data_IF_552867933970
#
_entry.id   IF_552867933970
#
_cell.length_a   1.000
_cell.length_b   1.000
_cell.length_c   1.000
_cell.angle_alpha   90.00
_cell.angle_beta   90.00
_cell.angle_gamma   90.00
#
_symmetry.space_group_name_H-M   'P 1'
#
loop_
_entity.id
_entity.type
_entity.pdbx_description
1 polymer ?
#
# COMPACT_ATOMS: atom_id res chain seq x y z
N UNK A 1 6.68 48.25 23.00
CA UNK A 1 5.21 47.39 22.14
C UNK A 1 5.57 46.27 20.97
N UNK A 2 6.58 46.26 20.50
CA UNK A 2 6.75 45.10 19.23
C UNK A 2 7.43 44.36 19.04
N UNK A 3 7.18 43.80 21.05
CA UNK A 3 7.33 42.11 21.08
C UNK A 3 5.88 41.56 20.98
N UNK A 4 4.80 42.15 21.23
CA UNK A 4 3.69 41.27 21.44
C UNK A 4 3.00 40.88 20.38
N UNK A 5 3.45 41.26 19.18
CA UNK A 5 2.15 40.94 18.06
C UNK A 5 3.76 40.08 17.41
N UNK A 6 4.45 39.98 17.52
CA UNK A 6 5.37 38.23 16.63
C UNK A 6 4.98 37.45 17.85
N UNK A 7 4.78 37.65 18.84
CA UNK A 7 4.48 36.76 19.78
C UNK A 7 3.22 35.98 20.09
N UNK A 8 2.04 36.78 19.22
CA UNK A 8 0.80 36.39 19.14
C UNK A 8 0.68 35.26 17.54
N UNK A 9 1.67 35.86 16.83
CA UNK A 9 1.01 35.38 15.65
C UNK A 9 1.82 33.87 15.50
N UNK A 10 3.01 33.74 16.43
CA UNK A 10 2.79 32.61 16.85
C UNK A 10 2.65 31.38 17.40
N UNK A 11 1.68 31.98 18.66
CA UNK A 11 0.75 31.48 19.33
C UNK A 11 -0.80 30.95 18.65
N UNK A 12 -0.94 31.50 17.97
CA UNK A 12 -1.88 31.27 17.13
C UNK A 12 -2.02 30.35 15.79
N UNK A 13 -0.26 30.50 15.26
CA UNK A 13 -0.17 29.72 14.57
C UNK A 13 0.38 28.33 14.85
N UNK A 14 0.66 28.03 16.19
CA UNK A 14 0.71 27.06 16.89
C UNK A 14 -0.30 25.91 17.56
N UNK A 15 -1.10 26.86 17.68
CA UNK A 15 -2.72 26.47 18.27
C UNK A 15 -3.46 25.81 16.59
N UNK A 16 -2.76 26.09 15.64
CA UNK A 16 -3.57 25.66 14.70
C UNK A 16 -2.59 24.26 14.18
N UNK A 17 -1.45 24.75 14.00
CA UNK A 17 -0.66 23.37 13.88
C UNK A 17 -0.82 22.65 14.76
N UNK A 18 -0.76 22.60 16.26
CA UNK A 18 -1.60 21.58 16.98
C UNK A 18 -2.97 21.17 16.50
N UNK A 19 -4.05 21.99 16.05
CA UNK A 19 -5.30 21.63 15.66
C UNK A 19 -4.67 20.50 13.92
N UNK A 20 -4.16 20.54 13.34
CA UNK A 20 -3.73 19.83 12.00
C UNK A 20 -3.46 18.96 12.50
N UNK A 21 -2.68 18.60 13.88
CA UNK A 21 -1.78 17.44 13.96
C UNK A 21 -2.81 16.43 14.86
N UNK A 22 -3.54 17.21 15.51
CA UNK A 22 -4.87 16.13 16.20
C UNK A 22 -6.26 15.54 15.15
N UNK A 23 -6.11 16.31 14.22
CA UNK A 23 -6.85 15.79 13.00
C UNK A 23 -6.35 14.70 12.34
N UNK A 24 -4.96 15.06 11.82
CA UNK A 24 -4.10 14.07 11.22
C UNK A 24 -4.24 12.35 12.56
N UNK A 25 -4.08 12.64 13.81
CA UNK A 25 -4.06 11.90 14.71
C UNK A 25 -5.37 11.09 14.75
N UNK A 26 -6.50 11.92 13.84
CA UNK A 26 -7.91 10.93 13.56
C UNK A 26 -7.92 9.57 12.53
N UNK A 27 -6.79 9.55 11.96
CA UNK A 27 -6.26 8.44 10.76
C UNK A 27 -6.13 7.39 11.61
N UNK A 28 -5.62 7.36 12.90
CA UNK A 28 -5.54 5.90 14.08
C UNK A 28 -6.69 5.68 14.30
N UNK A 29 -7.68 6.12 14.74
CA UNK A 29 -8.71 6.03 14.96
C UNK A 29 -10.11 5.31 13.33
N UNK A 30 -9.30 6.05 12.09
CA UNK A 30 -10.34 5.38 10.88
C UNK A 30 -9.97 3.87 10.73
N UNK A 31 -10.77 3.21 10.68
CA UNK A 31 -10.29 1.93 10.19
C UNK A 31 -10.72 1.33 9.08
N UNK A 32 -10.13 1.10 8.15
CA UNK A 32 -10.06 0.91 6.43
C UNK A 32 -11.43 -0.01 6.52
N UNK A 33 -12.45 0.56 5.37
CA UNK A 33 -13.63 0.21 5.37
C UNK A 33 -13.98 -0.87 5.12
N UNK A 34 -13.13 -1.22 3.90
CA UNK A 34 -13.48 -2.73 3.36
C UNK A 34 -12.79 -3.87 4.07
N UNK A 35 -12.37 -3.31 4.95
CA UNK A 35 -11.94 -4.54 5.72
C UNK A 35 -13.03 -4.96 7.22
N UNK A 36 -13.88 -3.82 7.22
CA UNK A 36 -14.64 -3.62 8.47
C UNK A 36 -16.01 -4.21 7.54
N UNK A 37 -16.42 -3.91 6.32
CA UNK A 37 -17.17 -4.40 6.00
C UNK A 37 -16.88 -6.41 5.43
N UNK A 38 -15.61 -6.71 5.57
CA UNK A 38 -15.59 -7.89 5.70
C UNK A 38 -15.67 -9.05 6.39
N UNK A 39 -15.71 -8.08 8.11
CA UNK A 39 -15.64 -8.55 9.22
C UNK A 39 -14.44 -8.77 9.92
N UNK A 40 -12.79 -8.41 9.42
CA UNK A 40 -11.87 -8.42 9.54
C UNK A 40 -11.94 -8.67 11.23
N UNK A 41 -11.39 -8.79 11.94
CA UNK A 41 -11.11 -8.46 13.27
C UNK A 41 -10.12 -7.81 13.55
N UNK A 42 -10.12 -6.97 14.53
CA UNK A 42 -9.22 -5.34 14.63
C UNK A 42 -8.25 -4.76 13.16
N UNK A 43 -9.06 -4.28 12.34
CA UNK A 43 -8.84 -3.99 11.10
C UNK A 43 -7.97 -3.29 11.02
N UNK A 44 -6.75 -2.87 10.14
CA UNK A 44 -6.09 -1.94 10.22
C UNK A 44 -6.69 -0.24 10.26
N UNK A 45 -5.57 0.42 10.55
CA UNK A 45 -6.03 2.36 10.44
C UNK A 45 -5.88 2.68 9.20
N UNK A 46 -6.51 3.60 8.36
CA UNK A 46 -5.86 4.14 7.43
C UNK A 46 -4.28 4.84 7.53
N UNK A 47 -4.17 4.94 9.27
CA UNK A 47 -2.42 5.66 9.02
C UNK A 47 -1.46 4.38 9.10
N UNK A 48 -2.15 3.18 9.22
CA UNK A 48 -1.26 1.95 9.02
C UNK A 48 -1.16 1.86 7.73
N UNK A 49 -1.96 2.01 6.94
CA UNK A 49 -1.73 1.76 5.18
C UNK A 49 -0.96 2.74 4.66
N UNK A 50 -0.92 3.62 4.81
CA UNK A 50 -0.57 4.70 4.73
C UNK A 50 1.10 4.77 5.10
N UNK A 51 1.14 4.33 6.39
CA UNK A 51 2.68 3.92 6.48
C UNK A 51 3.33 3.23 5.79
N UNK A 52 3.09 1.77 5.43
CA UNK A 52 3.52 0.78 4.60
C UNK A 52 3.64 1.40 3.18
N UNK A 53 2.65 2.34 2.86
CA UNK A 53 2.93 2.81 1.45
C UNK A 53 4.43 3.66 1.39
N UNK A 54 4.54 4.27 2.32
CA UNK A 54 5.80 5.21 2.75
C UNK A 54 7.13 4.17 2.35
N UNK A 55 6.93 3.32 3.78
CA UNK A 55 7.77 2.31 3.42
C UNK A 55 8.34 1.20 1.91
N UNK A 56 7.06 0.93 1.10
CA UNK A 56 7.22 0.41 -0.14
C UNK A 56 7.72 1.55 -1.07
N UNK A 57 7.34 2.87 -0.86
CA UNK A 57 8.14 4.17 -1.50
C UNK A 57 9.61 4.43 -1.00
N UNK A 58 9.58 3.93 -0.27
CA UNK A 58 11.29 3.96 0.33
C UNK A 58 12.30 2.68 -0.60
N UNK A 59 11.53 1.51 -0.60
CA UNK A 59 12.20 1.09 -1.23
C UNK A 59 12.49 0.92 -2.58
N UNK A 60 12.07 2.03 -3.23
CA UNK A 60 12.05 2.42 -5.19
C UNK A 60 13.89 2.62 -5.89
N UNK A 61 13.76 1.81 -6.17
CA UNK A 61 15.07 1.88 -7.27
C UNK A 61 15.31 1.94 -8.13
N UNK A 62 14.15 2.37 -9.19
CA UNK A 62 13.81 3.11 -10.25
C UNK A 62 14.33 4.51 -10.20
N UNK A 63 15.27 4.80 -11.41
CA UNK A 63 15.88 5.95 -11.17
C UNK A 63 15.04 7.17 -11.75
N UNK A 64 14.28 6.92 -12.46
CA UNK A 64 13.21 7.91 -13.07
C UNK A 64 12.06 8.41 -12.52
N UNK A 65 11.91 8.07 -11.45
CA UNK A 65 10.58 8.45 -9.96
C UNK A 65 11.67 8.85 -8.76
N UNK A 66 11.19 10.33 -8.64
CA UNK A 66 11.31 10.87 -7.33
C UNK A 66 11.06 9.93 -5.91
N UNK A 67 11.65 8.96 -5.70
CA UNK A 67 11.35 8.58 -4.58
C UNK A 67 10.81 9.39 -3.19
N UNK A 68 11.77 10.54 -2.91
CA UNK A 68 11.09 11.29 -1.84
C UNK A 68 9.78 12.28 -1.89
N UNK A 69 9.43 12.19 -3.05
CA UNK A 69 7.97 12.69 -3.57
C UNK A 69 6.98 11.71 -3.52
N UNK A 70 7.55 10.50 -4.16
CA UNK A 70 6.47 9.17 -4.04
C UNK A 70 5.97 9.14 -1.78
N UNK A 71 7.42 9.26 -1.13
CA UNK A 71 6.74 9.11 0.29
C UNK A 71 5.71 9.99 0.45
N UNK A 72 5.78 11.30 0.41
CA UNK A 72 5.44 12.10 0.48
C UNK A 72 4.00 12.14 0.12
N UNK A 73 3.52 12.25 -1.35
CA UNK A 73 2.19 11.38 -1.97
C UNK A 73 1.66 10.65 -1.20
N UNK A 74 2.43 9.28 -0.65
CA UNK A 74 1.80 7.99 0.29
C UNK A 74 1.37 8.41 1.76
N UNK A 75 1.93 9.15 2.27
CA UNK A 75 1.62 10.09 3.43
C UNK A 75 0.28 11.29 3.32
N UNK A 76 0.23 11.50 2.32
CA UNK A 76 -0.91 12.66 2.26
C UNK A 76 -1.83 12.80 1.52
N UNK A 77 -1.80 11.32 0.40
CA UNK A 77 -3.22 11.09 -0.48
C UNK A 77 -4.60 10.53 0.05
N UNK A 78 -4.45 10.22 1.49
CA UNK A 78 -5.81 9.68 2.37
C UNK A 78 -5.97 10.12 3.71
N UNK A 79 -5.07 11.48 3.70
CA UNK A 79 -5.20 12.67 4.68
C UNK A 79 -6.58 13.18 5.13
N UNK A 80 -7.13 13.55 3.85
CA UNK A 80 -8.53 13.75 4.21
C UNK A 80 -9.77 12.75 4.40
N UNK A 81 -9.36 11.44 4.75
CA UNK A 81 -10.43 10.75 5.38
C UNK A 81 -10.34 10.39 7.28
N UNK A 82 -9.84 11.78 7.61
CA UNK A 82 -9.43 11.94 8.96
C UNK A 82 -10.84 12.92 9.28
N UNK A 83 -12.04 13.66 8.27
CA UNK A 83 -12.46 14.12 8.17
C UNK A 83 -13.71 13.51 7.50
N UNK A 84 -13.22 12.82 6.60
CA UNK A 84 -14.53 12.31 5.58
C UNK A 84 -14.60 10.77 6.07
N UNK A 85 -14.80 10.30 6.64
CA UNK A 85 -14.14 8.98 6.67
C UNK A 85 -13.39 7.86 5.59
N UNK A 86 -13.09 6.95 5.49
CA UNK A 86 -12.76 6.24 4.50
C UNK A 86 -14.20 5.55 3.83
N UNK A 87 -14.36 6.10 2.50
CA UNK A 87 -15.37 6.07 1.58
C UNK A 87 -14.93 4.78 0.85
N UNK A 88 -15.21 3.91 1.19
CA UNK A 88 -15.05 2.34 0.19
C UNK A 88 -16.66 2.47 -0.90
N UNK A 89 -16.24 1.79 -2.21
CA UNK A 89 -16.72 1.45 -3.21
C UNK A 89 -18.62 0.95 -2.75
N UNK A 90 -18.92 0.20 -1.52
CA UNK A 90 -19.96 -0.19 -0.76
C UNK A 90 -20.93 0.86 -0.65
N UNK A 91 -20.35 2.14 -0.47
CA UNK A 91 -21.05 2.93 0.21
C UNK A 91 -21.83 3.75 -0.39
N UNK A 92 -22.10 3.50 -2.00
CA UNK A 92 -22.55 3.95 -3.13
C UNK A 92 -22.16 5.63 -3.52
N UNK A 93 -20.92 6.22 -2.68
CA UNK A 93 -20.73 7.71 -3.03
C UNK A 93 -20.31 7.65 -4.68
N UNK A 94 -20.74 8.66 -5.46
CA UNK A 94 -20.35 9.06 -6.43
C UNK A 94 -18.79 9.16 -6.99
N UNK A 95 -18.26 8.95 -8.14
CA UNK A 95 -16.47 9.86 -8.32
C UNK A 95 -16.50 10.96 -7.59
N UNK A 96 -17.58 12.19 -8.39
CA UNK A 96 -17.34 13.29 -7.90
C UNK A 96 -17.43 14.17 -6.76
N UNK A 97 -18.53 13.18 -5.71
CA UNK A 97 -18.94 13.66 -4.53
C UNK A 97 -18.28 13.12 -3.37
N UNK A 98 -17.38 11.97 -3.84
CA UNK A 98 -15.77 11.68 -3.23
C UNK A 98 -15.22 12.53 -2.77
N UNK A 99 -14.84 13.23 -4.68
CA UNK A 99 -13.56 13.95 -4.50
C UNK A 99 -13.62 15.66 -4.38
N UNK A 100 -15.56 15.78 -4.24
CA UNK A 100 -15.85 17.21 -3.78
C UNK A 100 -15.46 17.01 -2.11
N UNK A 101 -16.10 16.38 -1.66
CA UNK A 101 -16.16 16.07 -0.02
C UNK A 101 -14.57 15.84 0.16
N UNK A 102 -13.67 14.99 0.02
CA UNK A 102 -12.12 15.00 -0.06
C UNK A 102 -11.35 16.15 -0.35
N UNK A 103 -12.03 16.68 -1.58
CA UNK A 103 -11.71 18.70 -1.88
C UNK A 103 -11.73 19.52 -0.37
N UNK A 104 -13.10 19.16 0.08
CA UNK A 104 -13.39 20.35 1.18
C UNK A 104 -12.58 20.18 2.53
N UNK A 105 -12.54 18.92 2.54
CA UNK A 105 -11.46 18.53 3.72
C UNK A 105 -10.31 18.73 3.72
N UNK A 106 -9.28 18.64 2.38
CA UNK A 106 -8.04 19.13 2.87
C UNK A 106 -8.16 20.43 2.33
N UNK A 107 -8.71 21.48 1.65
CA UNK A 107 -8.97 22.72 1.74
C UNK A 107 -8.77 23.34 3.59
N UNK A 108 -9.48 22.60 4.17
CA UNK A 108 -9.95 22.56 5.94
C UNK A 108 -8.63 22.63 6.43
N UNK A 109 -8.41 21.32 6.01
CA UNK A 109 -6.57 20.84 6.89
C UNK A 109 -6.07 21.99 6.62
N UNK A 110 -5.70 21.77 5.17
CA UNK A 110 -4.17 23.03 4.92
C UNK A 110 -4.75 24.61 5.23
N UNK A 111 -5.65 24.48 5.50
CA UNK A 111 -6.17 26.32 5.70
C UNK A 111 -5.11 26.74 7.70
N UNK A 112 -5.30 25.41 8.05
CA UNK A 112 -4.45 25.07 9.33
C UNK A 112 -2.94 25.62 9.29
N UNK A 113 -2.12 25.23 8.12
CA UNK A 113 -0.54 25.70 7.87
C UNK A 113 -0.30 26.66 7.66
N UNK A 114 0.90 27.40 7.54
CA UNK A 114 1.40 28.28 7.06
C UNK A 114 1.52 28.32 5.56
N UNK A 115 1.15 29.67 4.61
CA UNK A 115 1.09 29.04 3.08
C UNK A 115 2.17 28.20 2.45
N UNK A 116 3.20 28.31 2.63
CA UNK A 116 4.29 27.07 1.83
C UNK A 116 3.94 26.05 2.02
N UNK A 117 3.75 25.83 3.41
CA UNK A 117 3.06 24.09 3.91
C UNK A 117 1.83 23.62 3.37
N UNK A 118 0.94 24.85 3.25
CA UNK A 118 -0.46 24.54 2.70
C UNK A 118 -0.09 24.39 1.43
N UNK A 119 0.12 24.76 0.52
CA UNK A 119 0.48 24.96 -0.98
C UNK A 119 0.89 23.59 -1.16
N UNK A 120 1.99 23.16 -0.55
CA UNK A 120 2.59 22.25 -0.83
C UNK A 120 2.34 20.67 -0.39
N UNK A 121 1.00 20.64 0.67
CA UNK A 121 0.35 19.52 1.28
C UNK A 121 -0.91 19.50 0.00
N UNK A 122 -1.13 20.79 -0.14
CA UNK A 122 -2.31 20.33 -1.02
C UNK A 122 -2.09 20.42 -2.37
N UNK A 123 -1.25 20.71 -2.86
CA UNK A 123 -0.52 19.89 -4.42
C UNK A 123 -0.34 18.46 -4.17
N UNK A 124 0.38 17.90 -3.48
CA UNK A 124 0.71 16.79 -3.28
C UNK A 124 -0.74 15.67 -3.44
N UNK A 125 -1.73 16.42 -2.54
CA UNK A 125 -2.74 15.66 -2.59
C UNK A 125 -3.85 16.06 -3.87
N UNK A 126 -3.84 16.99 -4.88
CA UNK A 126 -3.68 16.97 -5.86
C UNK A 126 -3.81 16.49 -7.26
N UNK A 127 -2.07 15.94 -6.98
CA UNK A 127 -0.92 15.76 -7.90
C UNK A 127 -1.73 13.90 -7.74
N UNK A 128 -2.24 13.43 -6.57
CA UNK A 128 -2.42 11.84 -6.48
C UNK A 128 -3.92 11.81 -7.06
N UNK A 129 -4.59 12.86 -6.81
CA UNK A 129 -6.11 12.61 -6.82
C UNK A 129 -6.10 12.85 -8.63
N UNK A 130 -5.49 13.44 -9.54
CA UNK A 130 -5.07 13.50 -10.59
C UNK A 130 -4.67 12.42 -11.38
N UNK A 131 -3.50 11.58 -10.85
CA UNK A 131 -2.45 11.15 -11.05
C UNK A 131 -1.65 11.53 -12.34
N UNK A 132 -1.14 13.03 -12.00
CA UNK A 132 -0.45 13.91 -13.23
C UNK A 132 0.59 13.57 -13.39
N UNK A 133 1.60 12.79 -12.61
CA UNK A 133 2.87 12.58 -12.50
C UNK A 133 3.43 11.44 -12.26
N UNK A 134 4.51 10.62 -12.72
CA UNK A 134 5.21 9.40 -13.11
C UNK A 134 5.10 8.65 -11.28
N UNK A 135 5.25 9.79 -10.12
CA UNK A 135 5.34 9.68 -8.90
C UNK A 135 3.94 8.78 -8.20
N UNK A 136 2.87 9.58 -8.86
CA UNK A 136 1.48 9.58 -8.50
C UNK A 136 0.71 8.53 -9.01
N UNK A 137 1.01 8.29 -10.07
CA UNK A 137 0.61 6.85 -10.95
C UNK A 137 1.36 5.56 -10.19
N UNK A 138 2.75 5.42 -9.89
CA UNK A 138 3.42 4.79 -8.84
C UNK A 138 2.87 4.77 -7.90
N UNK A 139 2.53 5.34 -6.30
CA UNK A 139 2.39 5.12 -5.08
C UNK A 139 0.51 4.68 -5.64
N UNK A 140 -0.26 5.26 -6.18
CA UNK A 140 -1.16 4.56 -6.77
C UNK A 140 -1.19 2.92 -7.49
N UNK A 141 -0.37 2.51 -7.65
CA UNK A 141 0.07 1.12 -7.75
C UNK A 141 0.77 0.53 -6.33
N UNK A 142 1.04 1.59 -5.19
CA UNK A 142 1.52 0.57 -4.06
C UNK A 142 0.18 0.78 -3.64
N UNK A 143 -0.91 1.80 -3.49
CA UNK A 143 -1.60 1.72 -2.44
C UNK A 143 -2.71 0.40 -3.11
N UNK A 144 -2.85 -0.09 -4.55
CA UNK A 144 -3.58 -1.19 -4.62
C UNK A 144 -2.74 -2.53 -4.01
N UNK A 145 -1.11 -3.07 -3.86
CA UNK A 145 -0.40 -3.64 -3.76
C UNK A 145 -0.41 -3.92 -2.38
N UNK A 146 0.01 -3.24 -1.31
CA UNK A 146 -0.18 -2.81 0.12
C UNK A 146 -1.69 -3.31 0.21
N UNK A 147 -2.94 -3.04 -0.26
CA UNK A 147 -3.87 -3.73 0.08
C UNK A 147 -4.08 -5.40 -0.18
N UNK A 148 -3.59 -5.72 -1.29
CA UNK A 148 -3.60 -7.20 -1.93
C UNK A 148 -2.56 -7.77 -0.84
N UNK A 149 -1.67 -7.50 -0.22
CA UNK A 149 -0.71 -7.59 0.51
C UNK A 149 -1.38 -7.75 1.72
N UNK A 150 -1.96 -7.00 2.15
CA UNK A 150 -2.64 -6.93 3.74
C UNK A 150 -4.25 -7.98 3.64
N UNK A 151 -4.61 -8.03 2.43
CA UNK A 151 -5.94 -9.36 2.61
C UNK A 151 -5.23 -10.82 2.31
N UNK A 152 -3.98 -10.95 1.88
CA UNK A 152 -3.40 -12.13 1.93
C UNK A 152 -2.97 -12.33 3.47
N UNK A 153 -2.61 -11.51 4.62
CA UNK A 153 -1.50 -11.12 5.51
C UNK A 153 -3.76 -11.64 6.72
N UNK A 154 -4.44 -11.37 6.27
CA UNK A 154 -5.53 -11.33 6.47
C UNK A 154 -6.10 -13.16 7.18
N UNK A 155 -6.24 -13.18 5.81
CA UNK A 155 -6.25 -15.05 5.31
C UNK A 155 -5.29 -15.40 5.91
N UNK A 156 -4.27 -15.02 6.03
CA UNK A 156 -3.42 -16.31 6.52
C UNK A 156 -3.08 -16.40 8.42
N UNK A 157 -3.53 -15.11 9.11
CA UNK A 157 -4.35 -14.67 10.56
C UNK A 157 -5.26 -15.36 10.97
N UNK A 158 -6.56 -15.69 10.17
CA UNK A 158 -7.84 -16.20 10.60
C UNK A 158 -7.79 -17.57 9.54
N UNK A 159 -6.40 -17.86 9.18
CA UNK A 159 -6.47 -19.39 8.82
C UNK A 159 -7.85 -19.39 7.79
N UNK A 160 -8.06 -18.61 6.44
CA UNK A 160 -9.18 -18.59 5.66
C UNK A 160 -8.92 -18.09 4.02
N UNK A 161 -7.76 -19.05 3.98
CA UNK A 161 -6.89 -18.64 2.44
C UNK A 161 -8.47 -18.73 1.12
N UNK A 162 -8.04 -17.70 0.57
CA UNK A 162 -8.88 -16.83 -0.39
C UNK A 162 -10.63 -16.20 -0.06
N UNK A 163 -10.59 -16.23 1.28
CA UNK A 163 -11.53 -15.31 1.58
C UNK A 163 -11.96 -14.17 1.13
N UNK A 164 -10.84 -13.33 1.26
CA UNK A 164 -10.40 -12.08 0.70
C UNK A 164 -9.96 -11.73 -1.38
N UNK A 165 -10.69 -12.76 -1.88
CA UNK A 165 -10.83 -13.30 -3.41
C UNK A 165 -10.42 -11.80 -4.15
N UNK A 166 -11.51 -10.84 -3.62
CA UNK A 166 -12.60 -9.93 -4.17
C UNK A 166 -11.54 -8.83 -4.13
N UNK A 167 -10.47 -8.40 -3.34
CA UNK A 167 -9.70 -7.74 -3.63
C UNK A 167 -8.45 -7.75 -4.50
N UNK A 168 -8.35 -8.88 -4.66
CA UNK A 168 -7.24 -9.72 -5.58
C UNK A 168 -7.99 -9.36 -7.21
N UNK A 169 -9.37 -9.57 -7.28
CA UNK A 169 -9.57 -9.61 -8.14
C UNK A 169 -9.77 -7.89 -9.04
N UNK A 170 -10.36 -7.08 -7.72
CA UNK A 170 -10.52 -5.87 -7.99
C UNK A 170 -9.15 -5.15 -8.88
N UNK A 171 -8.10 -5.72 -8.56
CA UNK A 171 -6.48 -4.91 -9.24
C UNK A 171 -6.04 -5.54 -10.65
N UNK A 172 -6.94 -6.57 -10.97
CA UNK A 172 -6.38 -7.15 -12.58
C UNK A 172 -6.39 -6.45 -13.49
N UNK A 173 -5.15 -5.84 -13.75
CA UNK A 173 -4.72 -4.92 -15.23
C UNK A 173 -4.74 -3.49 -15.02
N UNK A 174 -4.49 -3.31 -13.22
CA UNK A 174 -3.97 -2.13 -12.71
C UNK A 174 -2.93 -1.50 -12.57
N UNK A 175 -2.04 -2.60 -12.55
CA UNK A 175 -0.48 -2.90 -12.46
C UNK A 175 0.41 -2.78 -13.63
N UNK A 176 1.11 -1.59 -13.69
CA UNK A 176 2.20 -1.05 -15.01
C UNK A 176 3.74 -1.38 -14.76
N UNK A 177 4.07 -1.18 -13.75
CA UNK A 177 5.87 -0.58 -13.16
C UNK A 177 6.17 -1.71 -12.94
N UNK A 178 7.27 -2.09 -13.56
CA UNK A 178 7.97 -3.35 -13.49
C UNK A 178 7.94 -4.18 -12.31
N UNK A 179 8.63 -3.06 -11.20
CA UNK A 179 9.39 -3.79 -10.29
C UNK A 179 7.86 -4.18 -9.01
N UNK A 180 6.68 -3.42 -9.43
CA UNK A 180 5.13 -3.80 -8.73
C UNK A 180 4.77 -5.05 -9.51
N UNK A 181 5.07 -5.49 -10.69
CA UNK A 181 4.28 -6.48 -11.50
C UNK A 181 5.53 -7.87 -10.52
N UNK A 182 6.30 -7.50 -10.52
CA UNK A 182 7.39 -8.63 -9.61
C UNK A 182 6.56 -9.00 -8.31
N UNK A 183 6.28 -7.81 -7.82
CA UNK A 183 6.22 -8.29 -6.08
C UNK A 183 4.94 -9.05 -6.38
N UNK A 184 3.55 -8.21 -6.97
CA UNK A 184 2.54 -8.81 -7.06
C UNK A 184 2.84 -9.99 -7.31
N UNK A 185 3.47 -10.89 -8.84
CA UNK A 185 3.71 -11.84 -9.04
C UNK A 185 4.44 -12.95 -7.56
N UNK A 186 5.45 -12.60 -6.82
CA UNK A 186 5.69 -13.16 -5.99
C UNK A 186 4.73 -13.37 -4.51
N UNK A 187 3.81 -12.69 -4.59
CA UNK A 187 2.66 -12.57 -3.49
C UNK A 187 1.56 -13.68 -4.39
N UNK A 188 1.39 -13.53 -5.31
CA UNK A 188 0.38 -14.29 -5.87
C UNK A 188 0.42 -15.90 -5.66
N UNK A 189 2.43 -15.87 -6.41
CA UNK A 189 2.62 -17.40 -5.86
C UNK A 189 2.62 -17.71 -4.43
N UNK A 190 3.24 -16.88 -3.44
CA UNK A 190 3.07 -17.32 -1.85
C UNK A 190 1.56 -17.40 -1.58
N UNK A 191 0.64 -16.82 -2.10
CA UNK A 191 -0.64 -16.79 -1.58
C UNK A 191 -1.11 -18.49 -2.04
N UNK A 192 -0.74 -19.01 -3.23
CA UNK A 192 -0.71 -20.20 -3.52
C UNK A 192 -2.08 -20.21 -3.72
N UNK A 193 -3.20 -19.55 -4.52
CA UNK A 193 -4.66 -19.82 -4.74
C UNK A 193 -4.63 -19.95 -6.35
N UNK A 194 -3.62 -19.54 -7.12
CA UNK A 194 -3.88 -20.02 -8.59
C UNK A 194 -2.42 -20.77 -8.50
N UNK A 195 -2.94 -22.18 -8.13
CA UNK A 195 -1.87 -23.30 -8.67
C UNK A 195 -3.02 -24.84 -9.11
N UNK A 196 -4.26 -24.77 -8.93
CA UNK A 196 -5.56 -25.51 -9.47
C UNK A 196 -5.30 -26.00 -11.09
N UNK A 197 -4.38 -25.11 -11.61
CA UNK A 197 -4.08 -24.98 -13.13
C UNK A 197 -2.91 -25.64 -13.68
N UNK A 198 -1.77 -25.20 -12.36
CA UNK A 198 -0.17 -25.55 -12.74
C UNK A 198 0.41 -26.50 -11.59
N UNK A 199 -0.22 -26.87 -10.30
CA UNK A 199 0.27 -28.23 -9.65
C UNK A 199 0.15 -29.06 -10.29
N UNK A 200 0.27 -29.45 -11.17
CA UNK A 200 0.84 -30.42 -11.83
C UNK A 200 2.40 -30.54 -12.34
N UNK A 201 2.55 -29.43 -12.70
CA UNK A 201 3.99 -29.24 -12.93
C UNK A 201 5.14 -29.19 -11.06
N UNK A 202 4.73 -28.57 -10.29
CA UNK A 202 5.58 -28.59 -9.07
C UNK A 202 5.73 -29.64 -8.20
N UNK A 203 5.07 -30.71 -8.64
CA UNK A 203 5.31 -32.28 -7.92
C UNK A 203 6.17 -33.11 -8.60
N UNK A 204 6.03 -32.64 -9.72
CA UNK A 204 6.78 -34.04 -10.96
C UNK A 204 8.12 -32.94 -10.92
N UNK A 205 8.23 -31.53 -10.46
CA UNK A 205 9.77 -31.27 -10.86
C UNK A 205 10.24 -31.77 -9.55
N UNK A 206 9.28 -31.51 -8.36
CA UNK A 206 10.72 -31.91 -7.31
C UNK A 206 10.31 -33.13 -6.88
N UNK A 207 9.98 -34.57 -7.39
CA UNK A 207 10.25 -35.68 -7.15
C UNK A 207 11.13 -35.89 -8.41
N UNK A 208 11.41 -35.10 -9.66
CA UNK A 208 11.95 -35.68 -10.54
C UNK A 208 13.45 -35.06 -9.84
N UNK A 209 13.75 -33.90 -9.50
CA UNK A 209 15.24 -33.36 -8.85
C UNK A 209 15.43 -34.62 -7.53
N UNK A 210 14.43 -35.34 -6.82
CA UNK A 210 14.78 -36.09 -6.06
C UNK A 210 15.06 -37.39 -6.40
N UNK A 211 14.63 -37.96 -7.14
CA UNK A 211 14.93 -39.32 -8.36
C UNK A 211 16.58 -39.30 -9.30
N UNK A 212 16.84 -38.26 -9.35
CA UNK A 212 17.81 -37.46 -10.05
C UNK A 212 19.19 -37.46 -9.24
N UNK A 213 18.84 -36.82 -8.12
CA UNK A 213 19.92 -36.86 -7.19
C UNK A 213 20.17 -38.37 -6.44
N UNK A 214 19.08 -39.19 -6.70
CA UNK A 214 19.69 -40.93 -6.10
C UNK A 214 20.72 -41.10 -7.48
N UNK A 215 19.87 -40.89 -8.54
CA UNK A 215 20.75 -41.54 -9.62
C UNK A 215 22.42 -41.47 -9.83
N UNK A 216 21.87 -40.19 -9.35
CA UNK A 216 24.39 -39.67 -9.75
C UNK A 216 24.55 -40.04 -8.41
N UNK A 217 24.24 -40.35 -7.36
CA UNK A 217 24.97 -41.50 -5.96
C UNK A 217 25.34 -42.62 -6.45
N UNK A 218 24.26 -43.53 -7.13
CA UNK A 218 25.05 -44.81 -7.31
C UNK A 218 26.14 -45.35 -8.81
N UNK A 219 26.03 -43.97 -9.41
CA UNK A 219 26.88 -44.54 -10.59
C UNK A 219 28.66 -44.07 -10.10
N UNK A 220 28.61 -43.62 -9.01
CA UNK A 220 30.15 -42.70 -8.52
C UNK A 220 30.96 -44.04 -7.97
N UNK A 221 30.45 -44.82 -7.19
CA UNK A 221 30.75 -46.19 -6.78
C UNK A 221 30.97 -47.80 -7.39
N UNK A 222 30.60 -47.71 -8.56
CA UNK A 222 31.11 -48.63 -9.53
C UNK A 222 32.33 -48.60 -10.34
N UNK A 223 33.34 -47.93 -10.21
CA UNK A 223 34.56 -47.84 -10.92
C UNK A 223 35.90 -47.66 -10.26
N UNK A 224 35.91 -48.40 -8.77
CA UNK A 224 37.04 -48.79 -8.65
C UNK A 224 37.01 -50.27 -7.97
N UNK A 225 37.59 -51.15 -9.28
CA UNK A 225 37.62 -52.69 -8.89
C UNK A 225 38.09 -53.09 -9.82
N UNK A 226 38.82 -52.89 -11.04
CA UNK A 226 39.98 -53.70 -11.96
C UNK A 226 40.85 -53.36 -12.22
N UNK A 227 42.26 -53.67 -12.09
CA UNK A 227 43.63 -53.66 -12.17
C UNK A 227 44.33 -54.97 -11.50
N UNK A 228 44.37 -56.01 -12.16
CA UNK A 228 45.84 -56.50 -12.00
C UNK A 228 46.37 -56.47 -12.99
#
# INVERSE_FOLDING_TARGET
QANMAATVDTSAGMKNMLRFMKLIGQLKRVPRTGWVYRKVKNPESVSDHMYRMAMMSLTITDPSVNKDRCIKLALVHDMAECIVGDIAPSDNVSKEEKHRREKEAMEHLTRLLPEGLKQEIYALWEEYEHQSSPEARLVKQFDLLEMILQAHEYEELEGTPGRLQEFFDSTKGRFQHRDVLQLVDCLNEQRGISATAAGFFRLTLMVARHFLLRFNKNTKDGSRKQSR
#
